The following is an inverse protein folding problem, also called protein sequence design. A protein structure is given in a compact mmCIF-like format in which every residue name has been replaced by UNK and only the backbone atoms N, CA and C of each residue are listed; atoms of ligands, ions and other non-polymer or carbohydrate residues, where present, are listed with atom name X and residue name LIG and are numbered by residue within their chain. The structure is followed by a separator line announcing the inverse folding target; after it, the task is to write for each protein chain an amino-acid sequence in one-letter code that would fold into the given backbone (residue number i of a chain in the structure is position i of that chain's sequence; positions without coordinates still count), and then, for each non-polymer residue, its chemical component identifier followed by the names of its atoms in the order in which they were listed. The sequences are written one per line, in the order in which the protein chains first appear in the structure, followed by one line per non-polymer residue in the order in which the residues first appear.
data_IF_185756550101
#
_entry.id   IF_185756550101
#
_cell.length_a   1.000
_cell.length_b   1.000
_cell.length_c   1.000
_cell.angle_alpha   90.00
_cell.angle_beta   90.00
_cell.angle_gamma   90.00
#
_symmetry.space_group_name_H-M   'P 1'
#
loop_
_entity.id
_entity.type
_entity.pdbx_description
1 polymer ?
#
# COMPACT_ATOMS: atom_id res chain seq x y z
N UNK A 1 -26.29 -2.05 0.33
CA UNK A 1 -26.14 -2.33 1.70
C UNK A 1 -24.56 -1.61 1.96
N UNK A 2 -24.84 -0.22 2.64
CA UNK A 2 -23.35 0.48 2.79
C UNK A 2 -22.73 0.37 4.03
N UNK A 3 -21.97 -1.06 3.69
CA UNK A 3 -21.02 -2.00 4.93
C UNK A 3 -20.22 -0.77 5.36
N UNK A 4 -19.52 0.59 4.93
CA UNK A 4 -18.78 1.38 4.74
C UNK A 4 -19.41 3.15 4.89
N UNK A 5 -19.49 2.82 5.78
CA UNK A 5 -20.06 4.79 6.09
C UNK A 5 -19.44 6.06 5.54
N UNK A 6 -19.91 6.89 5.31
CA UNK A 6 -19.59 8.14 5.24
C UNK A 6 -18.24 8.70 4.99
N UNK A 7 -17.41 8.07 5.92
CA UNK A 7 -16.04 8.14 5.52
C UNK A 7 -15.10 6.72 5.92
N UNK A 8 -15.03 6.20 4.35
CA UNK A 8 -14.86 4.52 4.34
C UNK A 8 -12.99 4.84 4.65
N UNK A 9 -12.72 4.01 5.89
CA UNK A 9 -11.66 3.92 6.08
C UNK A 9 -11.35 2.68 6.54
N UNK A 10 -10.27 2.00 6.36
CA UNK A 10 -9.53 1.14 6.92
C UNK A 10 -8.73 1.55 8.06
N UNK A 11 -9.10 0.68 9.26
CA UNK A 11 -8.31 1.08 11.01
C UNK A 11 -7.01 -0.34 10.74
N UNK A 12 -5.79 -0.29 10.69
CA UNK A 12 -4.84 -1.45 10.96
C UNK A 12 -4.62 -0.87 12.67
N UNK A 13 -5.14 -1.84 13.45
CA UNK A 13 -4.67 -2.21 14.90
C UNK A 13 -4.17 -3.13 15.18
N UNK A 14 -4.16 -4.02 14.44
CA UNK A 14 -3.77 -5.88 14.95
C UNK A 14 -3.10 -6.62 13.84
N UNK A 15 -2.61 -7.30 14.44
CA UNK A 15 -1.40 -8.43 12.57
C UNK A 15 -2.09 -9.49 13.55
N UNK A 16 -2.44 -10.42 12.00
CA UNK A 16 -2.88 -11.98 12.80
C UNK A 16 -1.59 -12.37 12.26
N UNK A 17 -0.93 -13.43 13.56
CA UNK A 17 0.33 -13.72 13.08
C UNK A 17 -0.02 -15.25 12.73
N UNK A 18 0.87 -15.96 11.58
CA UNK A 18 0.84 -16.65 11.20
C UNK A 18 1.89 -17.71 11.21
N UNK A 19 2.29 -18.37 12.27
CA UNK A 19 3.66 -19.30 12.71
C UNK A 19 3.72 -20.57 11.32
N UNK A 20 4.83 -20.98 11.09
CA UNK A 20 4.90 -22.29 10.55
C UNK A 20 4.57 -23.51 11.80
N UNK A 21 4.65 -23.41 12.81
CA UNK A 21 4.44 -23.93 13.39
C UNK A 21 3.22 -23.46 14.46
N UNK A 22 2.31 -24.22 14.89
CA UNK A 22 1.29 -23.42 16.06
C UNK A 22 0.29 -23.21 15.11
N UNK A 23 -0.90 -22.34 16.34
CA UNK A 23 -1.95 -21.79 15.64
C UNK A 23 -2.18 -20.39 15.68
N UNK A 24 -2.51 -19.98 14.36
CA UNK A 24 -2.30 -18.52 14.08
C UNK A 24 -2.68 -17.55 15.23
N UNK A 25 -2.61 -16.43 15.94
CA UNK A 25 -2.86 -15.78 17.18
C UNK A 25 -2.96 -13.80 16.31
N UNK A 26 -3.63 -13.37 16.98
CA UNK A 26 -4.11 -12.15 16.93
C UNK A 26 -2.63 -11.54 17.78
N UNK A 27 -2.08 -10.62 17.17
CA UNK A 27 -0.69 -9.36 18.19
C UNK A 27 -0.87 -8.16 17.91
N UNK A 28 -1.46 -7.33 19.06
CA UNK A 28 -1.37 -5.83 18.37
C UNK A 28 -0.17 -5.26 18.13
N UNK A 29 -0.45 -4.24 17.00
CA UNK A 29 0.46 -3.90 16.29
C UNK A 29 1.83 -3.35 17.30
N UNK A 30 3.33 -3.83 16.66
CA UNK A 30 4.60 -3.49 17.35
C UNK A 30 4.22 -2.30 18.33
N UNK A 31 3.69 -1.14 17.77
CA UNK A 31 3.98 0.03 18.60
C UNK A 31 2.28 0.96 18.29
N UNK A 32 1.61 1.65 19.35
CA UNK A 32 0.76 2.10 19.07
C UNK A 32 0.49 3.23 17.81
N UNK A 33 2.27 4.18 17.69
CA UNK A 33 2.34 4.13 16.09
C UNK A 33 2.29 4.02 15.17
N UNK A 34 2.14 2.88 14.74
CA UNK A 34 1.72 1.64 13.64
C UNK A 34 0.10 1.67 13.71
N UNK A 35 -0.90 1.96 14.86
CA UNK A 35 -1.78 1.89 14.58
C UNK A 35 -2.39 2.79 13.38
N UNK A 36 -2.85 2.86 12.34
CA UNK A 36 -3.11 3.51 11.13
C UNK A 36 -4.34 3.75 10.78
N UNK A 37 -5.38 4.70 9.74
CA UNK A 37 -6.44 4.61 9.44
C UNK A 37 -6.18 5.68 7.86
N UNK A 38 -6.56 4.42 7.19
CA UNK A 38 -6.19 4.24 5.76
C UNK A 38 -7.37 4.92 5.05
N UNK A 39 -7.67 5.75 4.24
CA UNK A 39 -8.29 6.53 3.29
C UNK A 39 -9.16 5.27 2.69
N UNK A 40 -9.84 4.73 2.16
CA UNK A 40 -10.88 3.30 1.11
C UNK A 40 -10.90 4.26 0.10
N UNK A 41 -10.55 4.00 -0.93
CA UNK A 41 -10.58 4.49 -2.32
C UNK A 41 -11.63 3.78 -2.67
N UNK A 42 -12.93 4.46 -4.02
CA UNK A 42 -14.17 3.37 -4.17
C UNK A 42 -13.31 2.63 -4.76
N UNK A 43 -12.65 2.48 -5.76
CA UNK A 43 -12.04 1.15 -6.49
C UNK A 43 -11.77 0.07 -5.68
N UNK A 44 -11.23 0.16 -4.47
CA UNK A 44 -10.64 -0.81 -3.15
C UNK A 44 -12.22 -1.15 -2.53
N UNK A 45 -13.02 0.00 -1.70
CA UNK A 45 -14.09 -0.65 -1.11
C UNK A 45 -15.03 -1.35 -2.75
N UNK A 46 -15.35 -1.38 -3.70
CA UNK A 46 -15.64 -1.61 -4.89
C UNK A 46 -15.19 -3.43 -4.97
N UNK A 47 -13.88 -3.41 -5.15
CA UNK A 47 -13.75 -4.83 -5.34
C UNK A 47 -13.44 -5.38 -3.47
N UNK A 48 -13.46 -4.78 -2.86
CA UNK A 48 -13.61 -5.26 -1.42
C UNK A 48 -15.89 -5.78 -1.47
N UNK A 49 -16.37 -4.92 -1.93
CA UNK A 49 -17.81 -5.50 -1.66
C UNK A 49 -18.04 -6.74 -2.91
N UNK A 50 -17.45 -6.85 -3.89
CA UNK A 50 -17.58 -7.79 -4.52
C UNK A 50 -16.93 -9.56 -4.16
N UNK A 51 -15.62 -8.64 -3.63
CA UNK A 51 -15.29 -9.93 -3.04
C UNK A 51 -15.93 -10.64 -1.78
N UNK A 52 -16.31 -9.86 -0.47
CA UNK A 52 -17.43 -10.24 0.45
C UNK A 52 -18.75 -10.83 -0.30
N UNK A 53 -19.13 -10.31 -1.45
CA UNK A 53 -20.10 -11.13 -2.12
C UNK A 53 -20.23 -12.45 -2.50
N UNK A 54 -19.14 -12.65 -3.14
CA UNK A 54 -18.76 -14.08 -3.63
C UNK A 54 -17.91 -15.14 -2.39
N UNK A 55 -17.01 -14.39 -0.99
CA UNK A 55 -16.31 -14.85 -0.33
C UNK A 55 -17.19 -14.51 1.11
N UNK A 56 -18.18 -14.98 1.59
CA UNK A 56 -18.61 -14.25 2.64
C UNK A 56 -17.93 -14.06 4.18
N UNK A 57 -17.74 -13.45 4.69
CA UNK A 57 -16.90 -13.82 5.92
C UNK A 57 -17.31 -14.41 6.98
N UNK A 58 -16.26 -14.84 7.29
CA UNK A 58 -16.26 -16.07 8.16
C UNK A 58 -15.82 -15.68 9.58
N UNK A 59 -16.83 -15.76 10.73
CA UNK A 59 -16.66 -15.92 11.75
C UNK A 59 -15.68 -16.90 12.44
N UNK A 60 -14.22 -16.20 13.26
CA UNK A 60 -13.21 -17.04 13.61
C UNK A 60 -13.23 -16.58 15.51
N UNK A 61 -12.50 -17.71 15.90
CA UNK A 61 -12.16 -17.70 17.39
C UNK A 61 -10.66 -17.67 17.26
N UNK A 62 -9.97 -16.70 17.85
CA UNK A 62 -8.62 -16.71 18.25
C UNK A 62 -7.87 -15.96 19.26
N UNK A 63 -7.11 -16.62 19.44
CA UNK A 63 -5.94 -16.56 20.38
C UNK A 63 -5.53 -14.97 20.66
N UNK A 64 -5.51 -14.16 21.39
CA UNK A 64 -4.85 -12.70 21.16
C UNK A 64 -3.09 -13.51 22.27
N UNK A 65 -1.85 -12.38 21.50
CA UNK A 65 -0.99 -12.64 22.19
C UNK A 65 -1.26 -11.95 23.58
N UNK A 66 -0.77 -12.49 24.54
CA UNK A 66 -0.46 -12.25 25.58
C UNK A 66 0.74 -12.37 26.41
N UNK A 67 1.87 -11.45 27.27
CA UNK A 67 3.01 -11.52 27.37
C UNK A 67 2.69 -12.08 28.65
N UNK A 68 1.87 -13.15 28.68
CA UNK A 68 1.46 -13.72 30.48
C UNK A 68 2.74 -15.32 30.20
N UNK A 69 2.44 -15.40 31.74
CA UNK A 69 3.29 -16.61 32.27
C UNK A 69 2.75 -17.88 31.56
N UNK A 70 4.09 -18.87 31.30
CA UNK A 70 3.93 -19.75 30.62
C UNK A 70 2.73 -20.35 31.63
N UNK A 71 1.69 -21.12 30.42
CA UNK A 71 0.36 -22.36 31.46
C UNK A 71 -0.88 -20.99 31.37
N UNK A 72 -0.56 -19.91 31.69
CA UNK A 72 -1.97 -18.74 31.79
C UNK A 72 -2.94 -19.14 30.27
N UNK A 73 -4.54 -19.20 30.39
CA UNK A 73 -5.17 -19.38 29.03
C UNK A 73 -4.95 -18.20 28.43
N UNK A 74 -4.94 -18.55 27.00
CA UNK A 74 -4.85 -17.62 25.96
C UNK A 74 -6.27 -16.51 25.86
N UNK A 75 -6.09 -15.38 26.40
CA UNK A 75 -7.17 -14.59 25.94
C UNK A 75 -8.13 -15.01 24.70
N UNK A 76 -9.09 -15.31 24.75
CA UNK A 76 -9.88 -15.58 22.97
C UNK A 76 -10.80 -14.67 22.45
N UNK A 77 -11.04 -13.99 21.28
CA UNK A 77 -11.93 -13.06 20.76
C UNK A 77 -12.39 -13.39 19.20
N UNK A 78 -13.46 -13.65 18.99
CA UNK A 78 -14.17 -13.68 17.77
C UNK A 78 -14.10 -12.57 16.82
N UNK A 79 -13.02 -12.75 15.71
CA UNK A 79 -13.05 -11.97 14.94
C UNK A 79 -14.03 -12.33 13.28
N UNK A 80 -14.10 -11.50 12.55
CA UNK A 80 -15.03 -11.70 11.16
C UNK A 80 -13.96 -11.16 10.15
N UNK A 81 -13.28 -12.70 9.45
CA UNK A 81 -12.32 -12.63 8.30
C UNK A 81 -12.94 -12.12 6.94
N UNK A 82 -12.68 -10.76 6.60
CA UNK A 82 -12.93 -10.51 5.25
C UNK A 82 -12.06 -11.39 4.16
N UNK A 83 -11.39 -11.87 4.42
CA UNK A 83 -10.50 -13.22 3.80
C UNK A 83 -9.82 -14.50 4.17
N UNK A 84 -11.12 -15.53 4.60
CA UNK A 84 -11.19 -16.53 4.65
C UNK A 84 -10.24 -17.35 4.02
N UNK A 85 -9.56 -18.71 4.28
CA UNK A 85 -9.20 -19.64 4.27
C UNK A 85 -10.35 -20.33 3.37
N UNK A 86 -9.62 -21.34 2.57
CA UNK A 86 -10.71 -22.02 1.76
C UNK A 86 -11.22 -22.53 2.59
N UNK A 87 -10.76 -23.05 4.30
CA UNK A 87 -11.75 -23.74 5.53
C UNK A 87 -12.61 -22.92 6.02
N UNK A 88 -12.54 -21.61 6.07
CA UNK A 88 -13.23 -20.48 6.69
C UNK A 88 -12.07 -19.95 7.87
N UNK A 89 -11.15 -20.39 8.06
CA UNK A 89 -9.83 -20.63 9.16
C UNK A 89 -9.15 -18.97 8.46
N UNK A 90 -8.21 -18.57 8.97
CA UNK A 90 -7.38 -17.63 8.91
C UNK A 90 -6.31 -18.16 7.48
N UNK A 91 -6.40 -17.37 6.81
CA UNK A 91 -5.44 -17.23 5.69
C UNK A 91 -4.02 -17.49 5.93
N UNK A 92 -3.14 -18.85 5.89
CA UNK A 92 -1.88 -18.76 6.11
C UNK A 92 -1.25 -17.84 5.08
N UNK A 93 -0.07 -17.47 5.76
CA UNK A 93 0.82 -16.96 4.41
C UNK A 93 1.26 -17.56 3.48
N UNK A 94 1.88 -18.61 3.80
CA UNK A 94 2.70 -19.54 2.48
C UNK A 94 1.23 -20.33 1.64
N UNK A 95 -0.02 -20.60 1.88
CA UNK A 95 -0.95 -20.63 1.34
C UNK A 95 -1.45 -19.51 0.33
N UNK A 96 -1.77 -17.91 0.73
CA UNK A 96 -1.82 -17.43 -0.52
C UNK A 96 -0.75 -17.18 -0.82
N UNK A 97 0.47 -17.26 -0.53
CA UNK A 97 1.83 -17.11 -1.98
C UNK A 97 1.75 -18.50 -2.89
N UNK A 98 1.09 -19.48 -1.86
CA UNK A 98 1.17 -20.56 -3.13
C UNK A 98 0.14 -20.90 -3.73
N UNK A 99 -1.21 -20.93 -3.57
CA UNK A 99 -2.36 -21.06 -4.07
C UNK A 99 -2.94 -19.81 -4.33
N UNK A 100 -2.43 -18.38 -4.07
CA UNK A 100 -3.21 -17.36 -4.79
C UNK A 100 -2.11 -16.62 -5.41
N UNK A 101 -0.72 -16.02 -4.63
CA UNK A 101 0.03 -15.09 -5.79
C UNK A 101 0.66 -15.64 -6.79
N UNK A 102 1.41 -16.91 -6.45
CA UNK A 102 2.47 -17.54 -7.80
C UNK A 102 1.35 -17.83 -9.11
N UNK A 103 0.24 -18.16 -8.46
CA UNK A 103 -0.79 -18.93 -9.89
C UNK A 103 -1.01 -16.91 -10.80
N UNK A 104 -1.45 -16.02 -9.81
CA UNK A 104 -1.66 -14.70 -10.38
C UNK A 104 -0.98 -13.82 -10.98
N UNK A 105 0.48 -14.13 -10.24
CA UNK A 105 1.45 -13.75 -11.67
C UNK A 105 1.90 -14.29 -12.57
N UNK A 106 1.47 -15.64 -12.68
CA UNK A 106 1.58 -16.38 -13.59
C UNK A 106 0.68 -16.43 -14.88
N UNK A 107 -0.52 -16.00 -14.57
CA UNK A 107 -1.68 -15.27 -15.23
C UNK A 107 -1.29 -14.22 -16.03
N UNK A 108 -0.99 -13.03 -14.94
CA UNK A 108 -0.38 -11.86 -15.50
C UNK A 108 0.56 -11.76 -16.50
N UNK A 109 1.74 -12.18 -16.29
CA UNK A 109 2.87 -12.83 -17.13
C UNK A 109 2.24 -13.24 -18.05
N UNK A 110 1.49 -14.35 -18.43
CA UNK A 110 0.82 -14.81 -19.96
C UNK A 110 0.09 -13.79 -20.19
N UNK A 111 -0.82 -13.03 -19.67
CA UNK A 111 -2.01 -11.74 -19.95
C UNK A 111 -0.93 -10.76 -21.06
N UNK A 112 0.23 -10.58 -20.15
CA UNK A 112 1.20 -9.67 -20.75
C UNK A 112 1.63 -10.03 -22.39
N UNK A 113 2.04 -11.39 -22.17
CA UNK A 113 2.72 -11.77 -23.37
C UNK A 113 1.62 -12.06 -24.51
N UNK A 114 0.45 -12.27 -24.21
CA UNK A 114 -0.29 -12.39 -25.26
C UNK A 114 -0.93 -10.93 -25.73
N UNK A 115 -0.70 -9.75 -24.80
CA UNK A 115 -0.73 -8.36 -25.58
C UNK A 115 0.41 -7.99 -26.10
N UNK A 116 1.55 -8.34 -25.81
CA UNK A 116 2.89 -7.84 -26.45
C UNK A 116 2.62 -8.51 -27.67
N UNK A 117 2.51 -9.98 -28.16
CA UNK A 117 1.99 -10.42 -29.62
C UNK A 117 0.99 -9.81 -30.33
N UNK A 118 -0.08 -9.46 -29.90
CA UNK A 118 -1.41 -8.61 -30.64
C UNK A 118 -0.57 -7.01 -30.71
N UNK A 119 0.15 -6.32 -29.71
CA UNK A 119 0.84 -5.15 -30.13
C UNK A 119 2.35 -5.31 -31.46
N UNK A 120 2.39 -6.48 -31.42
CA UNK A 120 3.23 -6.70 -32.79
C UNK A 120 2.66 -6.83 -34.09
N UNK A 121 1.80 -7.53 -33.84
CA UNK A 121 0.83 -7.87 -34.84
C UNK A 121 -0.23 -7.34 -35.51
N UNK A 122 -0.53 -5.83 -35.16
CA UNK A 122 -1.05 -4.84 -34.97
C UNK A 122 0.53 -3.08 -35.20
N UNK A 123 1.33 -3.44 -35.71
CA UNK A 123 2.75 -2.59 -35.85
C UNK A 123 2.98 -2.00 -34.64
N UNK A 124 2.47 -1.79 -33.56
CA UNK A 124 2.91 -1.12 -32.26
C UNK A 124 4.55 -1.86 -31.89
N UNK A 125 5.81 -2.21 -31.91
CA UNK A 125 6.44 -3.19 -31.93
C UNK A 125 7.12 -2.57 -30.74
N UNK A 126 7.31 -0.78 -30.65
CA UNK A 126 7.59 -0.13 -29.45
C UNK A 126 7.26 -0.79 -28.15
N UNK A 127 5.53 -0.51 -28.13
CA UNK A 127 5.06 -1.00 -27.13
C UNK A 127 4.84 -2.31 -26.68
N UNK A 128 5.13 -3.12 -27.66
CA UNK A 128 4.76 -5.23 -27.57
C UNK A 128 6.62 -5.01 -26.55
N UNK A 129 8.08 -4.29 -26.91
CA UNK A 129 8.72 -4.83 -26.53
C UNK A 129 9.08 -4.07 -24.78
N UNK A 130 7.94 -3.22 -24.50
CA UNK A 130 7.35 -2.49 -23.13
C UNK A 130 7.01 -2.88 -22.46
N UNK A 131 5.91 -4.06 -23.18
CA UNK A 131 5.24 -4.99 -22.16
C UNK A 131 5.97 -5.91 -22.39
N UNK A 132 6.77 -6.89 -22.84
CA UNK A 132 7.27 -7.91 -22.80
C UNK A 132 8.64 -7.62 -22.18
N UNK A 133 9.07 -6.53 -21.52
CA UNK A 133 9.93 -6.06 -20.40
C UNK A 133 9.10 -6.25 -19.57
N UNK A 134 7.71 -5.82 -19.30
CA UNK A 134 6.88 -6.26 -17.70
C UNK A 134 6.85 -7.56 -17.63
N UNK A 135 6.42 -8.42 -18.66
CA UNK A 135 6.48 -9.72 -18.54
C UNK A 135 7.71 -10.62 -17.77
N UNK A 136 8.97 -9.91 -18.46
CA UNK A 136 10.08 -10.68 -17.97
C UNK A 136 10.24 -10.43 -16.48
N UNK A 137 9.59 -8.89 -16.15
CA UNK A 137 10.10 -8.86 -14.91
C UNK A 137 9.08 -9.59 -13.56
N UNK A 138 8.03 -9.73 -14.56
CA UNK A 138 6.83 -10.68 -13.57
C UNK A 138 7.56 -12.50 -13.94
N UNK A 139 7.55 -12.89 -14.60
CA UNK A 139 8.37 -14.04 -15.03
C UNK A 139 9.91 -14.62 -13.45
N UNK A 140 10.50 -13.32 -13.37
CA UNK A 140 11.07 -12.83 -12.51
C UNK A 140 10.61 -13.29 -10.76
N UNK A 141 11.50 -13.25 -10.18
CA UNK A 141 11.21 -13.53 -8.48
C UNK A 141 10.19 -12.10 -7.91
N UNK A 142 9.07 -11.67 -8.22
CA UNK A 142 8.30 -11.12 -7.56
C UNK A 142 7.47 -11.69 -6.20
N UNK A 143 7.89 -11.17 -5.12
CA UNK A 143 7.42 -11.06 -4.29
C UNK A 143 6.06 -10.87 -3.87
N UNK A 144 5.17 -10.72 -2.56
CA UNK A 144 3.64 -10.20 -2.36
C UNK A 144 3.81 -8.68 -2.04
N UNK A 145 5.19 -8.60 -1.69
CA UNK A 145 4.93 -7.00 -0.74
C UNK A 145 5.59 -6.30 -1.93
N UNK A 146 5.73 -6.90 -3.26
CA UNK A 146 5.77 -5.87 -4.28
C UNK A 146 4.38 -5.11 -4.29
N UNK A 147 3.32 -5.20 -4.09
CA UNK A 147 2.21 -4.68 -3.94
C UNK A 147 2.25 -3.59 -3.54
N UNK A 148 2.99 -3.15 -2.01
CA UNK A 148 3.14 -2.26 -1.32
C UNK A 148 3.60 -1.34 -1.53
N UNK A 149 5.28 -1.51 -2.13
CA UNK A 149 5.91 -1.02 -2.28
C UNK A 149 5.40 -0.25 -4.24
N UNK A 150 4.58 -0.69 -4.77
CA UNK A 150 3.81 -0.06 -6.02
C UNK A 150 2.91 0.71 -5.01
N UNK A 151 2.77 0.74 -4.10
CA UNK A 151 1.50 1.66 -3.60
C UNK A 151 2.04 3.19 -3.15
N UNK A 152 3.72 2.25 -2.29
CA UNK A 152 4.18 3.74 -2.45
C UNK A 152 4.65 4.31 -3.20
N UNK A 153 5.12 4.04 -4.01
CA UNK A 153 5.80 4.46 -5.66
C UNK A 153 4.35 5.02 -6.28
N UNK A 154 3.33 5.08 -6.30
CA UNK A 154 2.08 5.32 -6.59
C UNK A 154 1.57 7.20 -6.30
N UNK A 155 1.46 7.03 -4.61
CA UNK A 155 1.57 7.98 -4.18
C UNK A 155 2.65 8.66 -4.05
N UNK A 156 3.36 8.27 -4.45
CA UNK A 156 4.76 9.73 -4.46
C UNK A 156 4.49 9.98 -5.98
N UNK A 157 4.70 8.82 -6.73
CA UNK A 157 4.00 9.95 -8.27
C UNK A 157 3.01 10.73 -8.65
N UNK A 158 1.77 10.54 -7.30
CA UNK A 158 0.76 11.49 -7.44
C UNK A 158 1.27 12.82 -6.40
N UNK A 159 2.28 13.18 -6.35
CA UNK A 159 2.88 14.24 -5.59
C UNK A 159 2.38 14.41 -4.00
N UNK A 160 2.21 13.06 -3.40
CA UNK A 160 2.15 13.04 -1.46
C UNK A 160 3.28 13.26 -0.92
N UNK A 161 3.19 14.12 -0.19
CA UNK A 161 4.49 14.50 1.12
C UNK A 161 5.00 13.30 1.35
N UNK A 162 6.26 12.96 1.86
CA UNK A 162 7.00 12.17 2.59
C UNK A 162 6.08 11.41 4.07
N UNK A 163 5.46 12.86 4.66
CA UNK A 163 4.71 12.76 5.81
C UNK A 163 3.68 11.49 5.38
N UNK A 164 2.92 11.72 4.37
CA UNK A 164 2.03 10.71 3.99
C UNK A 164 2.40 9.90 3.97
N UNK A 165 2.98 9.62 2.94
CA UNK A 165 3.64 8.18 2.75
C UNK A 165 3.91 7.32 3.80
N UNK A 166 4.69 7.79 4.95
CA UNK A 166 5.57 7.54 5.55
C UNK A 166 4.09 6.98 6.85
N UNK A 167 3.16 7.80 6.53
CA UNK A 167 1.81 7.39 7.53
C UNK A 167 0.86 6.19 7.09
N UNK A 168 0.52 6.36 5.30
CA UNK A 168 0.22 5.15 4.71
C UNK A 168 0.66 4.13 5.31
N UNK A 169 2.13 3.77 5.19
CA UNK A 169 2.62 2.95 5.25
C UNK A 169 3.15 2.25 6.76
N UNK A 170 3.07 3.27 7.50
CA UNK A 170 3.19 2.78 9.08
C UNK A 170 4.49 2.64 9.18
N UNK A 171 5.07 3.24 8.27
CA UNK A 171 6.91 3.43 9.16
C UNK A 171 7.00 4.14 10.04
N UNK A 172 8.14 3.30 10.94
CA UNK A 172 8.79 4.63 12.28
C UNK A 172 8.94 5.75 12.13
N UNK A 173 9.47 6.25 10.82
CA UNK A 173 9.95 7.43 11.14
C UNK A 173 9.87 7.99 9.26
N UNK A 174 10.47 8.68 8.78
CA UNK A 174 10.53 9.42 7.63
C UNK A 174 11.77 9.39 7.19
N UNK A 175 13.00 8.76 7.82
CA UNK A 175 14.09 7.88 7.54
C UNK A 175 14.20 6.62 6.85
N UNK A 176 13.42 5.66 7.57
CA UNK A 176 13.06 4.74 6.86
C UNK A 176 11.99 4.73 5.32
N UNK A 177 11.36 5.71 5.24
CA UNK A 177 10.73 5.79 4.30
C UNK A 177 11.61 6.54 3.00
N UNK A 178 12.60 7.39 3.21
CA UNK A 178 13.47 8.35 2.45
C UNK A 178 14.71 6.78 2.16
N UNK A 179 15.05 6.59 3.40
CA UNK A 179 16.12 5.54 2.86
C UNK A 179 15.53 4.33 1.23
N UNK A 180 14.08 4.05 1.50
CA UNK A 180 13.31 3.03 0.74
C UNK A 180 13.40 3.80 -0.64
N UNK A 181 12.79 5.08 -0.75
CA UNK A 181 12.00 5.87 -1.63
C UNK A 181 12.39 7.05 -1.81
N UNK A 182 13.26 7.47 -1.44
CA UNK A 182 13.52 8.96 -1.64
C UNK A 182 14.01 9.39 -3.06
N UNK A 183 14.18 7.94 -3.65
CA UNK A 183 15.34 8.38 -5.18
C UNK A 183 13.71 8.41 -5.52
N UNK A 184 12.33 8.02 -5.55
CA UNK A 184 11.35 8.68 -6.58
C UNK A 184 10.55 10.03 -6.52
N UNK A 185 10.94 10.66 -5.53
CA UNK A 185 10.98 11.62 -5.61
C UNK A 185 11.44 13.06 -6.08
N UNK A 186 10.60 13.74 -7.02
CA UNK A 186 11.05 14.11 -7.90
C UNK A 186 12.24 15.62 -7.15
N UNK A 187 13.18 15.65 -8.15
CA UNK A 187 14.22 17.34 -7.58
C UNK A 187 13.17 18.51 -8.15
N UNK A 188 13.41 19.97 -7.61
CA UNK A 188 12.60 21.03 -8.42
C UNK A 188 13.64 22.32 -8.01
N UNK A 189 14.60 22.07 -8.68
CA UNK A 189 15.69 22.93 -8.41
C UNK A 189 14.76 24.46 -8.72
N UNK A 190 13.86 24.71 -9.64
CA UNK A 190 13.21 25.59 -10.20
C UNK A 190 12.34 26.43 -9.46
N UNK A 191 11.36 25.48 -9.04
CA UNK A 191 10.52 25.43 -8.07
C UNK A 191 11.00 26.21 -6.82
N UNK A 192 12.32 25.84 -6.29
CA UNK A 192 12.75 26.09 -5.13
C UNK A 192 12.92 27.40 -5.23
N UNK A 193 13.82 28.02 -6.32
CA UNK A 193 14.31 29.20 -6.49
C UNK A 193 12.86 30.12 -6.76
N UNK A 194 11.79 29.62 -7.51
CA UNK A 194 10.83 30.75 -7.93
C UNK A 194 9.84 30.70 -6.18
N UNK A 195 9.85 30.09 -5.30
CA UNK A 195 9.27 30.16 -4.43
C UNK A 195 10.38 31.26 -3.47
N UNK A 196 11.29 31.03 -3.31
CA UNK A 196 12.43 31.96 -2.43
C UNK A 196 12.11 33.63 -3.14
N UNK A 197 12.00 33.35 -4.57
CA UNK A 197 11.81 34.66 -5.28
C UNK A 197 10.65 35.14 -4.99
N UNK A 198 9.55 34.38 -5.07
CA UNK A 198 8.04 34.56 -4.79
C UNK A 198 7.86 35.73 -3.45
N UNK A 199 8.71 34.87 -2.64
CA UNK A 199 8.57 35.22 -0.95
C UNK A 199 9.67 37.01 -0.65
N UNK A 200 10.64 36.58 -1.56
CA UNK A 200 11.43 37.74 -1.08
C UNK A 200 11.35 38.73 -1.65
N UNK A 201 11.25 38.52 -3.11
CA UNK A 201 11.32 39.46 -4.44
C UNK A 201 10.11 40.38 -3.67
N UNK A 202 9.23 39.91 -3.91
CA UNK A 202 8.13 40.91 -3.28
C UNK A 202 7.89 41.88 -2.07
N UNK A 203 8.70 41.31 -1.38
CA UNK A 203 9.06 42.35 -0.02
C UNK A 203 10.57 43.38 -0.59
N UNK A 204 11.11 43.29 -1.64
CA UNK A 204 11.93 44.11 -2.32
C UNK A 204 10.88 44.93 -3.07
N UNK A 205 10.23 44.88 -3.84
CA UNK A 205 9.79 45.69 -4.89
C UNK A 205 8.91 46.65 -3.98
N UNK A 206 8.14 46.16 -2.79
CA UNK A 206 7.63 47.08 -1.43
C UNK A 206 8.42 48.02 -0.75
N UNK A 207 9.42 47.57 -0.51
CA UNK A 207 10.51 48.69 -0.11
C UNK A 207 11.02 49.74 -1.24
N UNK A 208 10.97 49.28 -1.97
CA UNK A 208 11.31 50.30 -3.54
C UNK A 208 10.47 51.67 -4.08
N UNK A 209 9.42 50.59 -4.04
CA UNK A 209 8.10 51.94 -3.87
C UNK A 209 8.22 52.54 -3.05
N UNK A 210 8.45 52.30 -1.99
CA UNK A 210 7.59 53.04 -0.22
C UNK A 210 8.33 54.32 -0.46
N UNK A 211 10.06 54.05 -0.79
CA UNK A 211 11.05 54.73 -0.84
C UNK A 211 11.47 55.49 -2.00
N UNK A 212 10.67 55.92 -3.05
CA UNK A 212 10.39 56.74 -4.65
C UNK A 212 8.83 57.23 -4.09
N UNK A 213 7.89 56.85 -3.01
CA UNK A 213 6.91 57.98 -2.75
C UNK A 213 7.40 59.01 -1.77
N UNK A 214 8.23 58.53 -1.04
CA UNK A 214 8.64 59.40 0.07
C UNK A 214 10.14 60.39 -0.50
N UNK A 215 10.32 60.42 -1.46
CA UNK A 215 11.63 61.46 -2.31
C UNK A 215 10.67 62.02 -3.43
#
# INVERSE_FOLDING_TARGET
MEFLGHRRRIRVDRQAQTPNKGKPYLRPVKREASERSIPLPDVVGQALSRHVATFPPALVEIDEYTERAAGAPAKRTSVRLLYPGPDGAIMRRNRLIDSVWKPTVKAAERALRTRAAEERTTGHTAAADATDAVADRLAGKVDFHELRHFYASLLIHAGESVKVVQARLGHKSAVETLDTYGHLWPDNEEGTRAAVDGALGAASADKTAQARSTA
#
